data_IF_955151405838
#
_entry.id   IF_955151405838
#
_cell.length_a   1.000
_cell.length_b   1.000
_cell.length_c   1.000
_cell.angle_alpha   90.00
_cell.angle_beta   90.00
_cell.angle_gamma   90.00
#
_symmetry.space_group_name_H-M   'P 1'
#
loop_
_entity.id
_entity.type
_entity.pdbx_description
1 polymer ?
#
# COMPACT_ATOMS: atom_id res chain seq x y z
N UNK A 1 -6.16 -17.81 -25.33
CA UNK A 1 -5.83 -17.93 -23.64
C UNK A 1 -5.08 -18.76 -23.29
N UNK A 2 -4.32 -19.86 -24.11
CA UNK A 2 -3.33 -20.49 -23.40
C UNK A 2 -1.76 -19.69 -23.21
N UNK A 3 -2.08 -19.26 -23.82
CA UNK A 3 -0.39 -18.09 -23.79
C UNK A 3 -0.62 -17.75 -22.12
N UNK A 4 -1.63 -16.56 -22.27
CA UNK A 4 -2.13 -15.33 -21.03
C UNK A 4 -2.30 -16.45 -19.94
N UNK A 5 -2.73 -18.05 -20.19
CA UNK A 5 -2.49 -18.35 -18.89
C UNK A 5 -0.90 -19.28 -18.20
N UNK A 6 -0.03 -19.26 -19.18
CA UNK A 6 1.07 -19.19 -18.92
C UNK A 6 1.81 -17.98 -18.10
N UNK A 7 1.18 -16.86 -18.55
CA UNK A 7 1.97 -15.92 -17.75
C UNK A 7 1.24 -15.17 -16.70
N UNK A 8 -0.44 -16.02 -16.27
CA UNK A 8 -1.02 -15.35 -15.03
C UNK A 8 -0.75 -15.27 -13.92
N UNK A 9 0.63 -16.23 -13.49
CA UNK A 9 1.38 -16.18 -12.20
C UNK A 9 2.00 -15.05 -11.68
N UNK A 10 2.73 -14.56 -13.14
CA UNK A 10 3.83 -13.27 -12.85
C UNK A 10 3.26 -12.07 -11.99
N UNK A 11 1.82 -11.78 -12.02
CA UNK A 11 1.31 -10.77 -11.32
C UNK A 11 1.88 -10.98 -9.95
N UNK A 12 0.84 -12.61 -9.53
CA UNK A 12 1.46 -12.80 -7.72
C UNK A 12 2.53 -12.62 -7.49
N UNK A 13 3.66 -12.90 -8.59
CA UNK A 13 5.09 -13.20 -8.16
C UNK A 13 5.94 -12.03 -7.73
N UNK A 14 5.42 -11.13 -8.51
CA UNK A 14 5.90 -9.34 -8.64
C UNK A 14 5.09 -9.03 -7.28
N UNK A 15 3.76 -9.53 -6.64
CA UNK A 15 3.14 -9.17 -5.80
C UNK A 15 3.89 -9.47 -4.65
N UNK A 16 4.37 -11.07 -4.57
CA UNK A 16 5.35 -11.09 -3.02
C UNK A 16 6.38 -10.25 -3.11
N UNK A 17 7.14 -10.04 -4.26
CA UNK A 17 8.61 -8.92 -4.05
C UNK A 17 7.80 -7.97 -3.61
N UNK A 18 6.86 -7.23 -4.24
CA UNK A 18 6.65 -6.10 -3.32
C UNK A 18 6.35 -6.04 -2.31
N UNK A 19 5.35 -7.08 -1.45
CA UNK A 19 5.46 -7.22 0.04
C UNK A 19 7.04 -7.29 0.72
N UNK A 20 8.41 -7.87 0.18
CA UNK A 20 9.34 -8.06 0.72
C UNK A 20 9.92 -6.76 0.42
N UNK A 21 9.77 -6.07 -0.59
CA UNK A 21 10.54 -4.65 -1.27
C UNK A 21 10.06 -3.46 -0.15
N UNK A 22 8.69 -3.36 -0.22
CA UNK A 22 7.94 -2.74 0.90
C UNK A 22 8.53 -2.62 2.10
N UNK A 23 8.46 -4.01 2.57
CA UNK A 23 9.11 -3.69 4.15
C UNK A 23 10.49 -3.38 4.30
N UNK A 24 11.73 -3.19 3.17
CA UNK A 24 12.84 -3.15 3.42
C UNK A 24 13.17 -1.71 2.93
N UNK A 25 12.06 -0.99 2.04
CA UNK A 25 12.33 0.10 1.51
C UNK A 25 12.20 1.54 2.66
N UNK A 26 11.68 1.07 3.51
CA UNK A 26 11.70 2.23 5.07
C UNK A 26 12.80 2.64 6.07
N UNK A 27 13.65 1.63 5.89
CA UNK A 27 15.44 1.78 6.44
C UNK A 27 15.89 2.59 5.27
N UNK A 28 15.98 1.64 4.30
CA UNK A 28 16.33 2.37 3.13
C UNK A 28 16.22 4.40 3.16
N UNK A 29 15.18 4.30 3.33
CA UNK A 29 15.33 5.87 2.96
C UNK A 29 15.42 6.49 4.29
N UNK A 30 15.06 5.85 5.22
CA UNK A 30 15.65 6.47 6.83
C UNK A 30 16.68 6.84 6.35
N UNK A 31 18.15 5.47 5.93
CA UNK A 31 18.86 5.69 5.80
C UNK A 31 19.66 7.17 4.55
N UNK A 32 18.88 7.28 3.95
CA UNK A 32 19.38 7.92 2.42
C UNK A 32 18.92 9.74 2.58
N UNK A 33 17.23 9.30 3.37
CA UNK A 33 16.84 10.78 3.24
C UNK A 33 17.23 11.88 4.28
N UNK A 34 17.72 11.04 5.38
CA UNK A 34 17.20 11.06 6.58
C UNK A 34 16.41 11.83 7.78
N UNK A 35 15.27 11.31 6.95
CA UNK A 35 13.84 11.37 7.43
C UNK A 35 13.39 10.18 8.93
N UNK A 36 12.27 10.75 9.38
CA UNK A 36 11.57 9.63 10.28
C UNK A 36 11.44 8.46 9.74
N UNK A 37 10.89 7.48 10.32
CA UNK A 37 10.36 5.99 10.02
C UNK A 37 8.88 5.78 9.58
N UNK A 38 7.91 7.15 10.23
CA UNK A 38 6.68 7.99 10.08
C UNK A 38 6.50 7.86 8.33
N UNK A 39 7.34 9.13 8.64
CA UNK A 39 7.98 9.94 7.18
C UNK A 39 8.32 8.93 5.99
N UNK A 40 9.13 8.36 6.33
CA UNK A 40 9.59 6.81 5.41
C UNK A 40 8.73 6.00 4.98
N UNK A 41 7.81 5.31 5.34
CA UNK A 41 6.65 4.87 5.13
C UNK A 41 5.94 5.24 4.58
N UNK A 42 5.32 6.54 4.77
CA UNK A 42 4.30 7.35 4.04
C UNK A 42 5.19 7.73 2.49
N UNK A 43 6.81 8.21 2.45
CA UNK A 43 7.19 7.52 0.99
C UNK A 43 6.88 6.43 0.38
N UNK A 44 6.93 5.37 1.09
CA UNK A 44 6.72 4.13 0.61
C UNK A 44 4.84 3.77 -0.15
N UNK A 45 4.29 4.53 0.63
CA UNK A 45 2.81 4.43 0.21
C UNK A 45 2.78 5.46 -0.79
N UNK A 46 3.19 6.38 -0.88
CA UNK A 46 2.94 7.14 -1.92
C UNK A 46 3.82 6.72 -3.36
N UNK A 47 4.70 6.47 -3.01
CA UNK A 47 5.86 5.72 -3.92
C UNK A 47 4.59 4.30 -4.72
N UNK A 48 4.05 3.50 -4.10
CA UNK A 48 2.92 2.37 -4.02
C UNK A 48 2.17 2.90 -5.24
N UNK A 49 1.18 4.24 -4.35
CA UNK A 49 -0.03 4.99 -5.21
C UNK A 49 0.05 5.23 -6.16
N UNK A 50 1.45 6.02 -6.28
CA UNK A 50 2.21 6.46 -7.58
C UNK A 50 2.36 5.09 -8.66
N UNK A 51 2.99 3.86 -8.32
CA UNK A 51 3.02 3.29 -9.55
C UNK A 51 1.79 2.76 -10.17
N UNK A 52 0.48 2.75 -8.69
CA UNK A 52 -0.55 2.18 -9.48
C UNK A 52 -1.54 3.04 -10.62
N UNK A 53 -0.68 3.96 -10.87
CA UNK A 53 -1.23 5.08 -12.33
C UNK A 53 -1.25 3.85 -13.75
N UNK A 54 -0.22 3.18 -13.36
CA UNK A 54 0.36 2.23 -14.59
C UNK A 54 -1.00 1.31 -14.84
N UNK A 55 -1.23 0.47 -13.60
CA UNK A 55 -2.73 -0.21 -14.01
C UNK A 55 -3.30 0.21 -14.42
N UNK A 56 -3.96 1.36 -13.81
CA UNK A 56 -5.11 2.19 -14.23
C UNK A 56 -5.27 2.87 -15.57
N UNK A 57 -4.32 2.58 -16.05
CA UNK A 57 -3.93 3.27 -17.80
C UNK A 57 -3.95 1.67 -18.56
N UNK A 58 -4.68 0.49 -18.23
CA UNK A 58 -4.41 -0.45 -18.55
C UNK A 58 -5.35 -0.80 -19.90
N UNK A 59 -6.51 -0.09 -19.91
CA UNK A 59 -7.76 0.29 -21.05
C UNK A 59 -7.09 0.96 -22.14
N UNK A 60 -5.80 2.09 -22.25
CA UNK A 60 -5.39 2.11 -23.52
C UNK A 60 -4.30 1.32 -24.05
N UNK A 61 -4.27 0.07 -23.56
CA UNK A 61 -3.35 -0.16 -24.41
C UNK A 61 -3.59 -1.74 -24.68
N UNK A 62 -4.00 -2.23 -26.26
CA UNK A 62 -4.76 -3.33 -26.78
C UNK A 62 -4.26 -4.78 -26.72
N UNK A 63 -2.73 -4.22 -26.29
CA UNK A 63 -1.55 -5.65 -26.19
C UNK A 63 -2.31 -6.63 -24.84
N UNK A 64 -2.44 -7.70 -24.70
CA UNK A 64 -2.63 -8.77 -23.58
C UNK A 64 -0.87 -8.37 -22.72
N UNK A 65 0.51 -8.78 -23.41
CA UNK A 65 1.42 -8.64 -22.84
C UNK A 65 1.84 -7.77 -22.18
N UNK A 66 1.30 -6.13 -22.73
CA UNK A 66 1.49 -5.31 -22.10
C UNK A 66 0.47 -5.31 -20.76
N UNK A 67 -0.78 -5.34 -20.76
CA UNK A 67 -1.45 -5.45 -20.08
C UNK A 67 -1.22 -6.39 -18.37
N UNK A 68 -0.48 -7.43 -19.02
CA UNK A 68 0.43 -8.69 -18.22
C UNK A 68 1.43 -7.63 -17.49
N UNK A 69 2.14 -6.81 -18.00
CA UNK A 69 3.49 -6.31 -17.53
C UNK A 69 2.84 -5.04 -16.51
N UNK A 70 1.79 -4.05 -16.81
CA UNK A 70 1.25 -3.33 -16.27
C UNK A 70 0.47 -4.11 -14.29
N UNK A 71 -0.15 -5.08 -14.49
CA UNK A 71 -1.06 -5.98 -13.50
C UNK A 71 0.00 -6.53 -12.86
N UNK A 72 1.72 -6.55 -13.63
CA UNK A 72 2.97 -6.81 -12.42
C UNK A 72 3.28 -6.10 -11.83
N UNK A 73 3.58 -4.79 -12.37
CA UNK A 73 3.70 -3.41 -11.75
C UNK A 73 3.02 -3.23 -10.66
N UNK A 74 1.59 -3.24 -11.08
CA UNK A 74 0.29 -2.66 -9.79
C UNK A 74 0.52 -4.11 -8.65
N UNK A 75 0.41 -5.28 -9.06
CA UNK A 75 0.61 -6.06 -7.83
C UNK A 75 1.78 -6.17 -7.01
N UNK A 76 3.17 -5.71 -7.54
CA UNK A 76 4.15 -5.22 -6.90
C UNK A 76 3.74 -3.76 -6.16
N UNK A 77 2.97 -3.08 -6.49
CA UNK A 77 3.09 -1.39 -5.91
C UNK A 77 2.24 -1.43 -4.61
N UNK A 78 0.99 -2.63 -5.27
CA UNK A 78 -0.22 -2.76 -4.10
C UNK A 78 0.44 -3.45 -3.09
N UNK A 79 0.98 -4.47 -3.23
CA UNK A 79 1.64 -5.28 -1.98
C UNK A 79 2.45 -4.51 -1.04
N UNK A 80 3.56 -3.39 -2.03
CA UNK A 80 4.08 -2.81 -1.17
C UNK A 80 3.98 -1.83 -0.05
N UNK A 81 2.80 -1.05 -0.43
CA UNK A 81 2.19 -0.66 -0.31
C UNK A 81 1.09 -0.66 1.16
N UNK A 82 0.53 -1.91 0.91
CA UNK A 82 -0.48 -2.85 1.74
C UNK A 82 1.06 -3.12 3.21
N UNK A 83 2.40 -3.55 2.98
CA UNK A 83 3.19 -4.25 3.69
C UNK A 83 4.01 -2.95 4.59
N UNK A 84 3.60 -1.43 3.81
CA UNK A 84 4.27 -0.42 4.58
C UNK A 84 2.99 -0.18 5.69
N UNK A 85 1.78 -0.04 5.11
CA UNK A 85 0.69 0.58 5.92
C UNK A 85 0.63 -0.80 7.20
N UNK A 86 0.95 -1.90 6.83
CA UNK A 86 0.34 -3.25 8.31
C UNK A 86 1.59 -2.67 8.77
N UNK A 87 2.77 -2.35 8.80
CA UNK A 87 3.99 -2.51 9.36
C UNK A 87 3.66 -0.51 10.35
N UNK A 88 3.29 0.47 9.45
CA UNK A 88 3.22 1.30 10.02
C UNK A 88 2.18 1.31 11.67
N UNK A 89 0.74 0.58 11.65
CA UNK A 89 0.44 0.53 12.41
C UNK A 89 0.96 -0.02 13.95
N UNK A 90 2.02 -0.89 13.61
CA UNK A 90 3.16 -1.37 15.04
C UNK A 90 3.60 -0.53 14.90
N UNK A 91 4.10 1.37 14.54
CA UNK A 91 4.85 1.91 14.74
C UNK A 91 4.20 3.39 15.63
N UNK A 92 2.65 3.06 15.27
CA UNK A 92 1.97 4.25 15.86
C UNK A 92 1.50 3.89 17.21
N UNK A 93 0.68 2.41 16.82
CA UNK A 93 0.02 2.01 18.83
C UNK A 93 1.16 1.23 19.78
N UNK A 94 0.61 1.22 20.75
CA UNK A 94 1.09 0.73 21.82
C UNK A 94 0.89 -1.28 21.35
N UNK A 95 1.90 -1.40 22.42
CA UNK A 95 2.05 -2.93 22.21
C UNK A 95 0.70 -3.58 22.53
N UNK A 96 -0.12 -3.44 23.36
CA UNK A 96 -1.13 -3.53 23.61
C UNK A 96 -2.53 -3.43 22.88
N UNK A 97 -2.10 -2.47 21.79
CA UNK A 97 -2.91 -2.43 20.59
C UNK A 97 -3.27 -2.43 19.96
N UNK A 98 -2.10 -2.76 19.07
CA UNK A 98 -1.80 -3.07 17.60
C UNK A 98 -2.29 -4.64 17.68
N UNK A 99 -2.70 -5.29 17.94
CA UNK A 99 -3.36 -6.42 17.32
C UNK A 99 -4.64 -6.38 17.54
N UNK A 100 -5.33 -5.34 17.98
CA UNK A 100 -6.60 -4.63 17.83
C UNK A 100 -6.83 -3.71 16.63
N UNK A 101 -5.48 -2.93 16.47
CA UNK A 101 -5.92 -1.70 15.41
C UNK A 101 -5.57 -2.29 14.00
N UNK A 102 -4.32 -3.54 13.94
CA UNK A 102 -4.51 -4.65 12.69
C UNK A 102 -5.81 -5.45 12.68
N UNK A 103 -6.41 -5.66 13.54
CA UNK A 103 -7.78 -6.41 13.44
C UNK A 103 -8.89 -5.46 12.83
N UNK A 104 -8.68 -4.50 13.66
CA UNK A 104 -10.21 -3.76 12.73
C UNK A 104 -9.56 -3.46 11.43
N UNK A 105 -8.32 -2.86 11.31
CA UNK A 105 -7.90 -2.78 10.01
C UNK A 105 -8.36 -3.88 9.03
N UNK A 106 -7.85 -4.28 9.30
CA UNK A 106 -8.40 -6.08 8.26
C UNK A 106 -9.68 -6.31 8.05
N UNK A 107 -10.67 -6.55 8.86
CA UNK A 107 -11.97 -6.52 9.05
C UNK A 107 -12.39 -5.34 7.71
N UNK A 108 -12.55 -4.20 8.17
CA UNK A 108 -12.59 -2.99 7.23
C UNK A 108 -12.07 -2.92 5.87
N UNK A 109 -10.61 -3.63 5.70
CA UNK A 109 -10.04 -3.53 4.18
C UNK A 109 -10.76 -5.04 3.59
N UNK A 110 -11.12 -6.25 4.23
CA UNK A 110 -11.90 -7.30 3.85
C UNK A 110 -12.88 -7.04 3.54
N UNK A 111 -13.59 -6.51 3.76
CA UNK A 111 -15.21 -5.97 4.21
C UNK A 111 -15.63 -4.79 2.87
N UNK A 112 -14.42 -3.88 2.64
CA UNK A 112 -14.64 -2.93 1.77
C UNK A 112 -13.74 -3.59 0.03
N UNK A 113 -13.21 -4.89 0.27
CA UNK A 113 -12.68 -5.65 -0.79
C UNK A 113 -13.58 -6.27 -1.31
N UNK A 114 -14.36 -7.40 -0.48
CA UNK A 114 -15.79 -8.05 -0.61
C UNK A 114 -16.78 -7.00 -1.61
N UNK A 115 -17.12 -5.69 -0.87
CA UNK A 115 -17.96 -5.20 -1.67
C UNK A 115 -17.81 -4.20 -3.23
N UNK A 116 -16.71 -4.05 -3.27
CA UNK A 116 -15.97 -3.96 -4.51
C UNK A 116 -15.67 -5.08 -5.62
N UNK A 117 -15.66 -5.83 -5.16
CA UNK A 117 -15.61 -7.12 -6.06
C UNK A 117 -17.05 -7.44 -6.57
N UNK A 118 -18.16 -7.51 -5.83
CA UNK A 118 -19.32 -7.36 -6.37
C UNK A 118 -19.73 -6.43 -6.77
N UNK A 119 -19.64 -5.03 -6.73
CA UNK A 119 -19.41 -4.29 -7.15
C UNK A 119 -19.09 -4.26 -9.44
N UNK A 120 -17.50 -5.05 -8.96
CA UNK A 120 -16.56 -5.08 -9.94
C UNK A 120 -17.70 -6.49 -10.95
N UNK A 121 -17.77 -7.23 -10.23
CA UNK A 121 -18.53 -8.19 -10.75
C UNK A 121 -20.12 -8.00 -11.74
N UNK A 122 -20.70 -7.06 -10.78
CA UNK A 122 -21.94 -6.51 -11.56
C UNK A 122 -21.60 -5.56 -12.49
N UNK A 123 -20.27 -4.79 -12.77
CA UNK A 123 -20.27 -3.75 -13.81
C UNK A 123 -19.56 -4.14 -14.64
N UNK A 124 -18.54 -5.15 -14.31
CA UNK A 124 -17.19 -5.74 -15.68
C UNK A 124 -18.25 -5.98 -16.70
N UNK A 125 -19.26 -6.65 -17.17
CA UNK A 125 -20.46 -7.20 -18.28
C UNK A 125 -20.67 -5.70 -19.28
N UNK A 126 -20.80 -4.47 -18.43
CA UNK A 126 -21.43 -3.40 -18.77
C UNK A 126 -20.81 -2.37 -19.21
N UNK A 127 -19.13 -2.69 -18.19
CA UNK A 127 -18.53 -1.12 -18.53
C UNK A 127 -17.05 -1.58 -18.73
N UNK A 128 -16.66 -3.10 -19.15
CA UNK A 128 -15.53 -3.20 -18.96
C UNK A 128 -14.65 -2.90 -17.58
N UNK A 129 -13.52 -4.11 -17.75
CA UNK A 129 -12.78 -3.78 -16.36
C UNK A 129 -12.10 -2.70 -16.60
N UNK A 130 -11.77 -1.71 -17.57
CA UNK A 130 -10.68 -0.66 -18.02
C UNK A 130 -10.81 0.56 -16.62
N UNK A 131 -12.33 1.27 -16.88
CA UNK A 131 -12.46 2.20 -15.69
C UNK A 131 -12.33 1.64 -14.47
N UNK A 132 -12.66 0.13 -13.99
CA UNK A 132 -12.50 -0.41 -12.61
C UNK A 132 -11.40 0.00 -11.88
N UNK A 133 -9.99 -0.36 -13.15
CA UNK A 133 -8.49 -0.30 -12.76
C UNK A 133 -8.49 1.00 -12.54
N UNK A 134 -9.00 2.05 -13.21
CA UNK A 134 -8.75 2.94 -13.22
C UNK A 134 -9.49 3.69 -11.48
N UNK A 135 -10.83 3.28 -11.57
CA UNK A 135 -11.02 3.75 -10.07
C UNK A 135 -10.18 2.99 -8.50
N UNK A 136 -9.35 2.13 -9.11
CA UNK A 136 -8.71 1.21 -7.86
C UNK A 136 -7.08 2.52 -7.48
N UNK A 137 -6.95 2.84 -8.67
CA UNK A 137 -5.46 3.58 -8.63
C UNK A 137 -5.78 5.23 -8.38
N UNK A 138 -7.53 5.42 -7.98
CA UNK A 138 -8.05 6.44 -7.59
C UNK A 138 -8.00 6.33 -6.37
N UNK A 139 -8.39 5.25 -5.70
CA UNK A 139 -8.45 4.91 -4.23
C UNK A 139 -7.20 4.60 -3.87
N UNK A 140 -5.97 4.32 -4.26
CA UNK A 140 -4.63 4.11 -3.82
C UNK A 140 -4.47 5.47 -3.58
N UNK A 141 -4.50 6.43 -4.54
CA UNK A 141 -3.75 7.54 -4.35
C UNK A 141 -4.77 8.80 -3.16
N UNK A 142 -5.84 8.27 -3.22
CA UNK A 142 -6.61 9.02 -2.35
C UNK A 142 -6.58 7.98 -0.68
N UNK A 143 -5.67 7.22 -0.73
CA UNK A 143 -5.35 6.45 0.59
C UNK A 143 -3.70 6.97 1.10
N UNK A 144 -2.86 7.26 -0.13
CA UNK A 144 -1.78 8.04 0.20
C UNK A 144 -2.00 9.56 0.73
N UNK A 145 -3.22 10.37 0.03
CA UNK A 145 -3.39 11.51 0.33
C UNK A 145 -3.88 11.69 1.84
N UNK A 146 -4.89 10.36 1.78
CA UNK A 146 -4.99 10.97 3.53
C UNK A 146 -4.01 10.19 4.83
N UNK A 147 -3.19 9.44 4.22
CA UNK A 147 -2.19 9.19 5.56
C UNK A 147 -1.40 10.72 5.71
N UNK A 148 -0.43 11.41 4.38
CA UNK A 148 -0.30 12.48 4.89
C UNK A 148 -1.01 13.74 5.69
N UNK A 149 -2.40 13.47 5.41
CA UNK A 149 -3.53 14.42 6.07
C UNK A 149 -3.39 14.30 7.52
N UNK A 150 -3.38 12.63 7.82
CA UNK A 150 -3.84 12.52 9.15
C UNK A 150 -2.98 11.79 10.16
N UNK A 151 -1.91 11.18 9.89
CA UNK A 151 -0.74 11.06 10.32
C UNK A 151 0.22 12.46 10.43
N UNK A 152 0.24 13.01 11.38
CA UNK A 152 1.39 13.71 11.49
C UNK A 152 2.63 13.26 12.05
N UNK A 153 3.48 13.66 11.44
CA UNK A 153 5.22 12.84 12.31
C UNK A 153 5.23 13.74 13.11
N UNK A 154 5.55 13.43 14.18
CA UNK A 154 5.96 14.04 15.88
C UNK A 154 7.61 14.78 15.08
N UNK A 155 8.35 15.55 15.37
CA UNK A 155 8.92 16.33 15.25
C UNK A 155 9.92 15.92 16.10
N UNK A 156 11.07 16.18 15.91
CA UNK A 156 12.80 15.40 16.41
C UNK A 156 12.25 16.17 17.73
N UNK A 157 11.90 17.29 18.11
CA UNK A 157 12.00 18.21 19.45
C UNK A 157 10.75 17.49 20.22
N UNK A 158 9.75 16.92 19.87
CA UNK A 158 9.02 16.38 20.66
C UNK A 158 9.25 15.06 21.02
N UNK A 159 10.19 13.97 20.18
CA UNK A 159 10.56 12.76 20.47
C UNK A 159 11.81 13.05 21.38
N UNK A 160 12.35 14.42 21.15
CA UNK A 160 13.79 14.29 22.20
C UNK A 160 12.46 14.86 23.31
N UNK A 161 11.77 15.58 23.72
CA UNK A 161 11.21 16.07 25.11
C UNK A 161 10.18 14.72 25.26
N UNK A 162 9.83 13.38 24.98
CA UNK A 162 9.41 12.52 24.93
C UNK A 162 10.21 11.64 25.39
N UNK A 163 11.94 11.59 25.21
CA UNK A 163 12.80 10.83 25.58
C UNK A 163 13.51 11.50 27.01
N UNK A 164 13.01 12.65 27.00
CA UNK A 164 13.84 13.18 28.58
C UNK A 164 12.81 13.15 29.69
N UNK A 165 11.65 13.35 29.00
CA UNK A 165 10.38 13.42 29.77
C UNK A 165 10.09 12.05 30.58
N UNK A 166 10.65 10.77 30.37
CA UNK A 166 10.75 9.20 30.47
C UNK A 166 11.14 9.26 32.06
N UNK A 167 10.58 9.05 33.16
CA UNK A 167 11.55 8.68 34.41
C UNK A 167 12.28 7.44 34.11
N UNK A 168 13.32 7.15 34.51
CA UNK A 168 14.07 5.76 34.48
C UNK A 168 13.69 4.69 35.48
N UNK A 169 12.23 4.46 35.37
CA UNK A 169 11.80 3.74 36.58
C UNK A 169 10.78 2.60 35.71
N UNK A 170 11.57 1.13 35.08
CA UNK A 170 11.50 -0.10 35.27
C UNK A 170 11.80 -1.19 34.53
N UNK A 171 12.83 -0.99 35.54
CA UNK A 171 13.36 -2.49 35.02
C UNK A 171 13.17 -3.85 35.77
#
# INVERSE_FOLDING_TARGET
LKEIAMFAWMPMLFADLGCIVGGYLPPLFQRWFGVNLIVSRKMVVTMGALLMIGPGMIGLFTSPYVAIGLLCIGGFAHQSLSGALITLSSDVFGRNEVATANGLTGMAAWTASTMFALVVGALADTIGFSPLFAVLAIFDLMGAVLIWTVLKSKSAEELLQESVGKPATQS
#
